data_IF_805868026314
#
_entry.id   IF_805868026314
#
_cell.length_a   1.000
_cell.length_b   1.000
_cell.length_c   1.000
_cell.angle_alpha   90.00
_cell.angle_beta   90.00
_cell.angle_gamma   90.00
#
_symmetry.space_group_name_H-M   'P 1'
#
loop_
_entity.id
_entity.type
_entity.pdbx_description
1 polymer ?
#
# COMPACT_ATOMS: atom_id res chain seq x y z
N UNK A 1 -10.53 6.78 5.43
CA UNK A 1 -9.91 6.08 6.78
C UNK A 1 -8.91 6.68 7.33
N UNK A 2 -8.71 6.37 8.81
CA UNK A 2 -7.54 6.64 10.09
C UNK A 2 -7.21 5.81 9.82
N UNK A 3 -5.67 6.11 9.55
CA UNK A 3 -4.65 4.64 10.12
C UNK A 3 -4.54 3.79 11.04
N UNK A 4 -5.44 4.16 11.81
CA UNK A 4 -5.66 3.86 13.33
C UNK A 4 -6.32 2.36 13.15
N UNK A 5 -7.95 2.75 11.99
CA UNK A 5 -8.63 1.75 11.67
C UNK A 5 -8.18 0.53 10.98
N UNK A 6 -7.07 1.30 9.71
CA UNK A 6 -6.80 0.41 8.77
C UNK A 6 -5.64 -0.69 9.44
N UNK A 7 -5.11 -0.12 10.45
CA UNK A 7 -4.07 -0.91 11.10
C UNK A 7 -5.17 -1.81 11.92
N UNK A 8 -5.69 -1.68 12.52
CA UNK A 8 -6.87 -2.72 13.36
C UNK A 8 -7.50 -3.88 12.72
N UNK A 9 -7.99 -3.63 11.47
CA UNK A 9 -8.98 -4.22 10.64
C UNK A 9 -8.30 -4.78 9.83
N UNK A 10 -7.10 -4.63 8.59
CA UNK A 10 -6.35 -5.03 8.22
C UNK A 10 -5.18 -5.75 8.25
N UNK A 11 -3.66 -4.53 9.00
CA UNK A 11 -2.81 -4.82 9.13
C UNK A 11 -2.40 -5.61 9.82
N UNK A 12 -3.26 -5.88 11.29
CA UNK A 12 -3.01 -6.80 12.13
C UNK A 12 -2.80 -8.53 11.51
N UNK A 13 -3.74 -8.79 10.25
CA UNK A 13 -3.86 -9.94 9.74
C UNK A 13 -2.91 -9.95 8.97
N UNK A 14 -2.32 -9.33 8.56
CA UNK A 14 -0.97 -9.28 7.25
C UNK A 14 0.40 -10.55 7.82
N UNK A 15 0.14 -10.84 7.36
CA UNK A 15 1.68 -11.50 7.68
C UNK A 15 2.99 -10.68 7.77
N UNK A 16 3.42 -10.54 8.69
CA UNK A 16 4.71 -9.98 8.32
C UNK A 16 6.19 -10.69 8.04
N UNK A 17 6.50 -10.86 7.08
CA UNK A 17 7.21 -11.79 6.76
C UNK A 17 8.31 -11.65 6.86
N UNK A 18 9.27 -11.99 7.75
CA UNK A 18 10.66 -11.68 8.13
C UNK A 18 11.89 -11.95 7.13
N UNK A 19 11.38 -12.80 6.01
CA UNK A 19 12.53 -13.42 5.37
C UNK A 19 12.53 -12.88 3.79
N UNK A 20 11.57 -11.82 3.35
CA UNK A 20 11.21 -11.24 2.24
C UNK A 20 12.09 -9.59 2.38
N UNK A 21 12.00 -9.06 0.82
CA UNK A 21 12.50 -7.82 1.08
C UNK A 21 11.87 -6.67 1.77
N UNK A 22 12.59 -5.82 2.00
CA UNK A 22 12.21 -4.76 3.54
C UNK A 22 11.32 -3.78 2.70
N UNK A 23 10.41 -3.42 3.08
CA UNK A 23 8.98 -2.95 2.52
C UNK A 23 9.75 -1.26 2.89
N UNK A 24 9.78 -0.40 1.86
CA UNK A 24 9.99 1.00 2.03
C UNK A 24 9.05 1.47 2.90
N UNK A 25 7.67 1.37 2.45
CA UNK A 25 6.41 2.07 2.84
C UNK A 25 5.63 1.39 3.80
N UNK A 26 5.58 2.02 4.81
CA UNK A 26 4.52 1.26 5.90
C UNK A 26 3.22 0.64 5.11
N UNK A 27 2.70 -0.93 5.45
CA UNK A 27 1.94 -1.24 4.77
C UNK A 27 0.15 -0.73 4.99
N UNK A 28 -0.02 0.12 5.91
CA UNK A 28 -1.21 1.07 5.51
C UNK A 28 -1.48 1.64 4.90
N UNK A 29 -0.43 2.22 4.35
CA UNK A 29 -0.42 2.79 2.90
C UNK A 29 -0.83 2.04 2.04
N UNK A 30 -0.20 0.90 1.67
CA UNK A 30 -0.03 0.26 1.03
C UNK A 30 -1.67 -0.16 0.91
N UNK A 31 -2.66 -0.52 1.87
CA UNK A 31 -3.83 -0.79 1.91
C UNK A 31 -4.77 0.33 1.52
N UNK A 32 -4.12 1.13 2.45
CA UNK A 32 -4.97 2.94 1.44
C UNK A 32 -5.25 2.61 0.58
N UNK A 33 -4.36 2.74 -0.54
CA UNK A 33 -4.26 2.43 -2.24
C UNK A 33 -5.52 1.51 -2.49
N UNK A 34 -5.22 0.65 -2.04
CA UNK A 34 -6.40 -0.32 -2.26
C UNK A 34 -7.84 -0.22 -1.94
N UNK A 35 -7.84 0.43 -0.85
CA UNK A 35 -9.26 1.11 -0.40
C UNK A 35 -9.42 1.98 -1.34
N UNK A 36 -8.50 2.62 -1.66
CA UNK A 36 -9.27 3.88 -2.32
C UNK A 36 -9.71 3.26 -3.86
N UNK A 37 -8.52 2.84 -4.73
CA UNK A 37 -8.65 1.83 -5.57
C UNK A 37 -10.49 1.05 -5.96
N UNK A 38 -10.74 0.44 -4.70
CA UNK A 38 -11.92 -0.30 -4.04
C UNK A 38 -13.01 0.81 -4.16
N UNK A 39 -13.20 2.25 -3.44
CA UNK A 39 -13.98 2.84 -3.21
C UNK A 39 -14.53 3.89 -4.39
N UNK A 40 -13.52 3.95 -5.13
CA UNK A 40 -13.60 4.66 -6.79
C UNK A 40 -13.48 4.43 -7.89
N UNK A 41 -13.20 2.86 -8.05
CA UNK A 41 -13.36 2.37 -8.83
C UNK A 41 -12.51 2.54 -10.25
N UNK A 42 -11.32 3.37 -9.75
CA UNK A 42 -10.64 3.82 -11.32
C UNK A 42 -9.18 2.24 -11.34
N UNK A 43 -8.77 3.03 -12.65
CA UNK A 43 -7.59 1.83 -13.15
C UNK A 43 -6.26 1.64 -12.32
N UNK A 44 -5.44 1.03 -11.64
CA UNK A 44 -4.14 0.92 -11.30
C UNK A 44 -3.20 1.90 -11.90
N UNK A 45 -3.28 2.04 -12.99
CA UNK A 45 -2.25 3.28 -14.04
C UNK A 45 -2.88 4.75 -13.18
N UNK A 46 -4.37 5.22 -13.07
CA UNK A 46 -4.66 6.17 -12.39
C UNK A 46 -4.76 6.56 -10.69
N UNK A 47 -3.69 5.53 -10.14
CA UNK A 47 -4.14 5.87 -8.48
C UNK A 47 -2.68 7.05 -8.67
N UNK A 48 -3.59 7.50 -7.47
CA UNK A 48 -2.36 9.07 -7.07
C UNK A 48 -1.47 8.28 -6.30
N UNK A 49 -0.34 8.02 -7.25
CA UNK A 49 0.70 7.10 -6.30
C UNK A 49 2.10 8.53 -5.29
N UNK A 50 1.78 9.80 -5.49
CA UNK A 50 2.68 10.96 -4.94
C UNK A 50 1.54 11.12 -3.74
N UNK A 51 0.67 10.61 -3.62
CA UNK A 51 -0.53 11.19 -2.82
C UNK A 51 -0.20 9.84 -1.67
N UNK A 52 0.06 8.38 -1.95
CA UNK A 52 0.21 7.13 -0.92
C UNK A 52 1.26 6.83 -0.25
N UNK A 53 2.67 7.28 -1.85
CA UNK A 53 3.50 6.99 -1.55
C UNK A 53 4.31 7.45 -1.42
N UNK A 54 4.09 9.19 -1.72
CA UNK A 54 5.20 10.21 -1.64
C UNK A 54 6.16 10.21 -2.52
N UNK A 55 7.82 10.43 -2.26
CA UNK A 55 8.65 10.92 -3.21
C UNK A 55 9.44 9.62 -3.41
N UNK A 56 8.78 8.45 -3.07
CA UNK A 56 9.79 7.24 -3.34
C UNK A 56 9.32 6.49 -4.18
N UNK A 57 10.91 6.35 -4.90
CA UNK A 57 11.38 6.23 -6.73
C UNK A 57 10.16 4.59 -6.50
N UNK A 58 9.47 4.47 -7.55
CA UNK A 58 8.63 3.02 -7.44
C UNK A 58 8.90 2.28 -9.42
N UNK A 59 9.38 1.45 -9.26
CA UNK A 59 8.86 0.71 -10.57
C UNK A 59 8.47 -0.51 -10.69
N UNK A 60 8.18 -1.26 -11.70
CA UNK A 60 7.82 -2.59 -11.79
C UNK A 60 8.77 -3.21 -11.07
N UNK A 61 9.92 -3.48 -11.43
CA UNK A 61 10.56 -4.20 -10.00
C UNK A 61 10.04 -4.13 -8.84
N UNK A 62 9.96 -3.08 -8.56
CA UNK A 62 9.63 -3.00 -6.93
C UNK A 62 7.72 -4.25 -6.13
N UNK A 63 7.67 -4.35 -7.13
CA UNK A 63 6.50 -5.82 -7.39
C UNK A 63 6.73 -6.88 -7.46
N UNK A 64 7.95 -7.28 -8.57
CA UNK A 64 8.49 -8.63 -8.82
C UNK A 64 9.51 -9.12 -8.26
N UNK A 65 10.48 -8.08 -7.73
CA UNK A 65 12.14 -7.89 -7.39
C UNK A 65 11.92 -7.81 -6.41
#
# INVERSE_FOLDING_TARGET
MTKGKISKFFVQYLASNPIGRKIKVPIWRIVKAILYKLKTGIQWRHLPMRQFFGFIKYSWESVYY
#
